data_IF_853570630533
#
_entry.id   IF_853570630533
#
_cell.length_a   1.000
_cell.length_b   1.000
_cell.length_c   1.000
_cell.angle_alpha   90.00
_cell.angle_beta   90.00
_cell.angle_gamma   90.00
#
_symmetry.space_group_name_H-M   'P 1'
#
loop_
_entity.id
_entity.type
_entity.pdbx_description
1 polymer ?
#
# COMPACT_ATOMS: atom_id res chain seq x y z
N UNK A 1 12.77 16.79 -3.91
CA UNK A 1 12.72 15.31 -2.90
C UNK A 1 10.95 15.55 -2.92
N UNK A 2 10.47 13.98 -4.15
CA UNK A 2 9.30 14.16 -3.33
C UNK A 2 8.85 13.04 -1.78
N UNK A 3 8.09 14.10 -0.85
CA UNK A 3 8.12 13.95 0.00
C UNK A 3 7.67 12.29 -0.24
N UNK A 4 8.09 11.16 0.30
CA UNK A 4 7.08 9.85 0.60
C UNK A 4 5.47 9.95 1.33
N UNK A 5 5.22 9.78 0.37
CA UNK A 5 3.57 10.55 0.86
C UNK A 5 3.33 8.90 1.17
N UNK A 6 3.77 8.24 2.49
CA UNK A 6 3.71 7.01 3.13
C UNK A 6 2.55 7.73 4.58
N UNK A 7 1.89 9.00 4.65
CA UNK A 7 1.29 9.00 5.67
C UNK A 7 1.93 9.26 6.99
N UNK A 8 2.90 8.84 6.72
CA UNK A 8 3.78 9.50 8.20
C UNK A 8 4.34 7.63 8.99
N UNK A 9 4.44 7.88 10.15
CA UNK A 9 4.38 6.27 11.36
C UNK A 9 2.86 6.13 11.37
N UNK A 10 3.06 4.91 11.26
CA UNK A 10 1.59 4.31 11.62
C UNK A 10 1.61 4.33 13.06
N UNK A 11 2.27 4.31 13.99
CA UNK A 11 2.41 4.31 15.22
C UNK A 11 2.94 5.38 16.37
N UNK A 12 2.53 6.21 17.03
CA UNK A 12 3.31 7.06 17.98
C UNK A 12 4.43 6.43 17.95
N UNK A 13 6.07 7.45 17.91
CA UNK A 13 7.19 6.75 18.92
C UNK A 13 7.06 6.96 20.48
N UNK A 14 7.43 5.78 21.04
CA UNK A 14 7.38 4.99 22.42
C UNK A 14 8.37 6.25 23.52
N UNK A 15 7.37 7.02 24.47
CA UNK A 15 7.36 8.03 24.77
C UNK A 15 8.87 8.06 25.71
N UNK A 16 10.08 9.10 25.12
CA UNK A 16 11.37 8.57 25.96
C UNK A 16 11.73 9.81 26.56
N UNK A 17 11.19 10.55 27.77
CA UNK A 17 11.23 11.63 28.57
C UNK A 17 12.72 12.65 28.51
N UNK A 18 14.05 11.90 28.05
CA UNK A 18 15.06 12.37 27.76
C UNK A 18 15.36 13.12 26.48
N UNK A 19 14.40 12.62 25.31
CA UNK A 19 14.09 12.78 24.01
C UNK A 19 13.79 14.12 23.49
N UNK A 20 12.38 14.47 24.50
CA UNK A 20 10.84 15.18 24.44
C UNK A 20 10.05 14.13 23.28
N UNK A 21 9.12 15.13 22.95
CA UNK A 21 8.19 13.88 22.01
C UNK A 21 9.06 13.56 20.81
N UNK A 22 9.89 13.31 20.22
CA UNK A 22 11.01 12.22 18.88
C UNK A 22 9.18 11.97 18.25
N UNK A 23 8.83 13.17 17.42
CA UNK A 23 7.48 12.64 16.44
C UNK A 23 7.47 11.43 15.16
N UNK A 24 8.74 10.89 15.28
CA UNK A 24 8.98 10.35 14.65
C UNK A 24 9.85 9.16 14.47
N UNK A 25 9.65 7.62 14.93
CA UNK A 25 10.42 7.01 15.29
C UNK A 25 10.87 6.37 13.38
N UNK A 26 12.01 6.18 12.96
CA UNK A 26 12.66 6.07 12.09
C UNK A 26 12.60 5.26 11.32
N UNK A 27 12.64 3.65 12.62
CA UNK A 27 12.01 2.34 12.48
C UNK A 27 10.93 1.83 12.54
N UNK A 28 10.22 2.61 12.88
CA UNK A 28 8.48 2.21 12.62
C UNK A 28 7.51 2.14 11.46
N UNK A 29 7.08 1.06 11.20
CA UNK A 29 6.22 1.31 10.30
C UNK A 29 5.10 2.18 9.51
N UNK A 30 5.23 2.90 8.62
CA UNK A 30 4.41 3.69 8.03
C UNK A 30 2.78 3.27 7.49
N UNK A 31 2.27 4.56 7.76
CA UNK A 31 1.01 4.37 7.30
C UNK A 31 0.75 3.26 6.21
N UNK A 32 1.31 4.27 5.37
CA UNK A 32 1.20 3.03 3.66
C UNK A 32 1.57 1.22 3.64
N UNK A 33 2.71 1.35 4.23
CA UNK A 33 2.71 -0.40 5.01
C UNK A 33 1.80 -0.84 5.87
N UNK A 34 1.17 -0.06 7.03
CA UNK A 34 0.58 -1.05 7.98
C UNK A 34 -1.09 -1.46 6.77
N UNK A 35 -1.45 0.42 6.16
CA UNK A 35 -2.86 -0.46 5.29
C UNK A 35 -2.64 -1.31 4.59
N UNK A 36 -1.51 -1.25 3.52
CA UNK A 36 -1.20 -2.66 2.26
C UNK A 36 -1.38 -4.28 3.39
N UNK A 37 -0.46 -3.82 4.68
CA UNK A 37 -0.83 -4.96 4.98
C UNK A 37 -1.82 -5.78 5.74
N UNK A 38 -2.91 -4.81 5.73
CA UNK A 38 -4.51 -4.96 6.11
C UNK A 38 -5.26 -4.98 5.12
N UNK A 39 -4.96 -4.69 3.44
CA UNK A 39 -5.87 -4.59 2.48
C UNK A 39 -6.25 -5.93 2.76
N UNK A 40 -7.59 -5.94 2.63
CA UNK A 40 -8.58 -6.93 2.18
C UNK A 40 -8.67 -6.63 0.71
N UNK A 41 -8.70 -7.99 -0.15
CA UNK A 41 -8.76 -7.76 -1.93
C UNK A 41 -9.05 -8.92 -2.01
N UNK A 42 -10.38 -9.36 -2.73
CA UNK A 42 -11.07 -10.20 -3.32
C UNK A 42 -9.97 -10.71 -4.92
N UNK A 43 -10.09 -12.43 -4.81
CA UNK A 43 -9.58 -12.79 -6.22
C UNK A 43 -10.58 -12.31 -7.61
N UNK A 44 -11.79 -12.03 -7.24
CA UNK A 44 -12.00 -11.05 -8.17
C UNK A 44 -11.23 -9.45 -8.79
N UNK A 45 -10.58 -9.14 -8.09
CA UNK A 45 -9.89 -7.70 -7.87
C UNK A 45 -8.74 -7.94 -8.71
N UNK A 46 -8.13 -8.90 -8.18
CA UNK A 46 -6.79 -9.33 -8.67
C UNK A 46 -6.75 -9.64 -9.83
N UNK A 47 -7.90 -10.45 -10.21
CA UNK A 47 -7.88 -11.43 -11.80
C UNK A 47 -8.20 -10.09 -12.82
N UNK A 48 -9.39 -8.90 -12.61
CA UNK A 48 -9.04 -8.09 -12.92
C UNK A 48 -8.10 -6.85 -13.46
N UNK A 49 -7.59 -6.30 -12.32
CA UNK A 49 -5.99 -5.71 -12.35
C UNK A 49 -5.46 -6.55 -13.12
N UNK A 50 -4.70 -7.88 -13.13
CA UNK A 50 -3.79 -8.65 -13.74
C UNK A 50 -3.93 -8.56 -15.01
N UNK A 51 -5.08 -8.23 -15.81
CA UNK A 51 -5.90 -8.60 -17.02
C UNK A 51 -5.68 -7.29 -17.91
N UNK A 52 -6.26 -5.99 -17.01
CA UNK A 52 -5.27 -4.99 -17.50
C UNK A 52 -4.08 -4.72 -17.45
N UNK A 53 -3.45 -5.03 -16.99
CA UNK A 53 -2.06 -5.29 -16.41
C UNK A 53 -1.53 -5.72 -17.70
N UNK A 54 -1.74 -7.02 -17.87
CA UNK A 54 -1.56 -7.66 -19.43
C UNK A 54 -2.12 -7.36 -20.98
N UNK A 55 -3.14 -6.61 -20.55
CA UNK A 55 -3.35 -6.45 -22.02
C UNK A 55 -2.66 -4.35 -22.19
N UNK A 56 -2.68 -3.71 -21.14
CA UNK A 56 -1.96 -2.81 -21.44
C UNK A 56 -0.37 -3.04 -21.30
N UNK A 57 0.60 -4.03 -21.74
CA UNK A 57 1.65 -4.68 -21.38
C UNK A 57 1.52 -5.36 -23.12
N UNK A 58 0.16 -4.95 -24.30
CA UNK A 58 0.40 -5.65 -25.32
C UNK A 58 0.62 -7.39 -24.98
N UNK A 59 0.60 -8.38 -24.29
CA UNK A 59 0.77 -9.40 -23.68
C UNK A 59 -0.45 -10.19 -23.70
N UNK A 60 -1.35 -10.63 -24.65
CA UNK A 60 -2.29 -11.16 -24.84
C UNK A 60 -2.08 -13.09 -24.99
N UNK A 61 -1.91 -13.03 -23.61
CA UNK A 61 -1.29 -15.25 -23.61
C UNK A 61 -2.75 -15.65 -22.89
N UNK A 62 -3.28 -17.03 -23.78
CA UNK A 62 -4.42 -17.75 -22.63
C UNK A 62 -3.85 -18.12 -21.83
N UNK A 63 -2.75 -17.95 -21.40
CA UNK A 63 -2.19 -18.50 -20.18
C UNK A 63 -2.60 -17.93 -19.21
N UNK A 64 -3.00 -18.97 -18.13
CA UNK A 64 -3.06 -18.55 -16.75
C UNK A 64 -2.13 -17.25 -15.89
N UNK A 65 -2.24 -16.48 -15.35
CA UNK A 65 -0.98 -16.06 -14.90
C UNK A 65 -0.14 -16.81 -14.03
N UNK A 66 0.73 -16.24 -14.14
CA UNK A 66 2.19 -16.75 -13.44
C UNK A 66 1.92 -16.39 -11.53
N UNK A 67 2.21 -17.35 -10.90
CA UNK A 67 2.26 -16.85 -9.28
C UNK A 67 2.82 -15.59 -8.64
N UNK A 68 4.14 -15.31 -9.82
CA UNK A 68 4.30 -13.79 -9.33
C UNK A 68 3.77 -12.50 -9.82
N UNK A 69 2.80 -12.77 -11.51
CA UNK A 69 2.36 -11.90 -11.77
C UNK A 69 1.38 -11.69 -10.72
N UNK A 70 0.70 -12.44 -10.33
CA UNK A 70 -0.33 -12.79 -9.04
C UNK A 70 0.05 -11.75 -8.03
N UNK A 71 0.87 -12.25 -7.46
CA UNK A 71 1.42 -11.68 -6.09
C UNK A 71 1.82 -10.25 -6.52
N UNK A 72 2.05 -9.97 -7.61
CA UNK A 72 2.68 -8.57 -7.80
C UNK A 72 1.35 -7.67 -8.54
N UNK A 73 0.45 -8.16 -8.81
CA UNK A 73 -0.58 -7.89 -8.79
C UNK A 73 -1.87 -7.36 -7.14
N UNK A 74 -1.27 -8.04 -6.72
CA UNK A 74 -1.95 -7.77 -5.10
C UNK A 74 -1.06 -7.09 -4.54
N UNK A 75 0.44 -7.20 -4.86
CA UNK A 75 0.97 -5.72 -3.82
C UNK A 75 0.69 -4.40 -4.10
N UNK A 76 0.49 -4.49 -5.41
CA UNK A 76 0.00 -3.40 -5.87
C UNK A 76 -1.50 -2.85 -5.98
N UNK A 77 -2.30 -3.38 -5.75
CA UNK A 77 -3.72 -3.23 -5.45
C UNK A 77 -3.58 -2.97 -3.85
N UNK A 78 -3.03 -3.45 -3.14
CA UNK A 78 -2.78 -3.28 -1.86
C UNK A 78 -1.92 -1.87 -1.69
N UNK A 79 -0.99 -1.49 -2.26
CA UNK A 79 -0.20 0.02 -2.39
C UNK A 79 -1.83 0.74 -2.54
N UNK A 80 -2.28 0.66 -3.55
CA UNK A 80 -3.07 1.23 -4.27
C UNK A 80 -4.51 1.39 -3.13
N UNK A 81 -5.13 1.01 -2.14
CA UNK A 81 -5.56 0.45 -1.38
C UNK A 81 -5.05 1.74 -0.01
N UNK A 82 -4.17 1.53 0.02
CA UNK A 82 -3.07 2.27 1.52
C UNK A 82 -3.23 3.72 0.49
N UNK A 83 -3.14 3.72 -0.69
CA UNK A 83 -2.86 5.47 -1.19
C UNK A 83 -3.89 6.16 -0.60
N UNK A 84 -5.31 5.31 -1.23
CA UNK A 84 -6.84 5.87 -1.08
C UNK A 84 -7.14 5.82 0.31
N UNK A 85 -6.86 5.08 1.21
CA UNK A 85 -7.19 5.40 2.73
C UNK A 85 -5.93 6.45 2.96
N UNK A 86 -4.59 7.00 3.08
CA UNK A 86 -4.35 8.03 3.33
C UNK A 86 -4.77 9.28 2.93
N UNK A 87 -5.19 9.46 1.86
CA UNK A 87 -5.51 10.43 1.28
C UNK A 87 -7.39 10.79 1.58
N UNK A 88 -7.78 9.98 2.23
CA UNK A 88 -9.28 9.55 3.07
C UNK A 88 -8.98 10.46 4.16
N UNK A 89 -8.05 10.15 4.87
CA UNK A 89 -7.55 10.58 6.17
C UNK A 89 -6.91 12.07 6.09
N UNK A 90 -6.31 12.27 5.25
CA UNK A 90 -5.32 13.86 5.20
C UNK A 90 -6.85 14.52 5.03
N UNK A 91 -8.40 13.91 4.03
CA UNK A 91 -9.43 14.76 3.85
C UNK A 91 -10.45 15.04 4.89
N UNK A 92 -9.98 14.30 6.43
CA UNK A 92 -10.69 13.81 7.49
C UNK A 92 -12.26 13.31 7.32
N UNK A 93 -12.31 12.41 6.35
CA UNK A 93 -13.62 11.92 6.03
C UNK A 93 -13.38 10.62 6.68
N UNK A 94 -12.79 9.73 8.00
CA UNK A 94 -12.92 8.98 8.76
C UNK A 94 -13.84 9.01 10.02
#
# INVERSE_FOLDING_TARGET
MAENNDGGPAFPAPYHPQEGIKTVNPTGMTLRAYFAAHADISEFDIDEHVFEVRSARATYTSEPASPMEIAEAVADLKVMLADALIRRLARGEA
#
